data_IF_815366004091
#
_entry.id   IF_815366004091
#
_cell.length_a   1.000
_cell.length_b   1.000
_cell.length_c   1.000
_cell.angle_alpha   90.00
_cell.angle_beta   90.00
_cell.angle_gamma   90.00
#
_symmetry.space_group_name_H-M   'P 1'
#
loop_
_entity.id
_entity.type
_entity.pdbx_description
1 polymer ?
#
# COMPACT_ATOMS: atom_id res chain seq x y z
N UNK A 1 -51.44 16.30 40.22
CA UNK A 1 -51.12 17.01 41.40
C UNK A 1 -49.85 18.11 41.55
N UNK A 2 -50.16 19.09 41.12
CA UNK A 2 -49.02 20.21 41.68
C UNK A 2 -48.08 20.20 41.20
N UNK A 3 -47.43 20.89 40.18
CA UNK A 3 -46.72 22.44 40.38
C UNK A 3 -45.87 22.83 41.23
N UNK A 4 -44.48 23.09 40.09
CA UNK A 4 -44.29 24.40 41.12
C UNK A 4 -42.73 25.04 40.37
N UNK A 5 -41.89 25.18 39.49
CA UNK A 5 -41.14 26.45 39.32
C UNK A 5 -40.95 27.23 40.38
N UNK A 6 -39.51 27.50 40.03
CA UNK A 6 -38.64 28.69 40.42
C UNK A 6 -37.47 28.57 40.07
N UNK A 7 -36.69 29.05 38.72
CA UNK A 7 -36.56 30.34 39.10
C UNK A 7 -35.16 31.09 39.82
N UNK A 8 -34.10 31.00 39.12
CA UNK A 8 -32.93 32.31 39.88
C UNK A 8 -31.75 32.59 38.83
N UNK A 9 -32.20 33.78 38.05
CA UNK A 9 -31.38 34.48 37.78
C UNK A 9 -30.07 35.36 38.55
N UNK A 10 -28.94 34.89 37.21
CA UNK A 10 -27.76 35.85 37.62
C UNK A 10 -27.28 36.47 35.82
N UNK A 11 -27.86 37.71 35.47
CA UNK A 11 -27.04 38.70 35.47
C UNK A 11 -25.63 38.38 34.45
N UNK A 12 -25.26 39.28 33.66
CA UNK A 12 -24.56 39.51 32.64
C UNK A 12 -22.99 39.94 33.19
N UNK A 13 -22.42 40.09 32.63
CA UNK A 13 -21.54 40.51 31.00
C UNK A 13 -20.79 40.40 29.83
N UNK A 14 -20.76 40.57 28.64
CA UNK A 14 -19.88 40.15 27.47
C UNK A 14 -18.15 40.48 27.97
N UNK A 15 -17.46 39.84 27.34
CA UNK A 15 -15.70 39.94 27.18
C UNK A 15 -15.98 39.80 25.83
N UNK A 16 -15.57 40.98 24.78
CA UNK A 16 -14.67 40.93 23.18
C UNK A 16 -13.56 40.08 23.91
N UNK A 17 -13.08 39.55 22.51
CA UNK A 17 -11.89 39.12 22.77
C UNK A 17 -11.38 38.90 20.97
N UNK A 18 -11.58 39.69 19.87
CA UNK A 18 -10.21 39.47 19.36
C UNK A 18 -9.72 38.36 18.28
N UNK A 19 -10.00 38.33 16.87
CA UNK A 19 -9.34 37.71 15.85
C UNK A 19 -7.86 37.20 16.00
N UNK A 20 -7.48 35.85 16.34
CA UNK A 20 -5.88 36.13 15.14
C UNK A 20 -6.00 34.98 14.14
N UNK A 21 -6.43 35.21 12.98
CA UNK A 21 -6.00 34.04 11.89
C UNK A 21 -4.86 32.91 11.98
N UNK A 22 -5.48 31.78 12.45
CA UNK A 22 -4.62 30.81 12.57
C UNK A 22 -4.75 29.92 11.17
N UNK A 23 -4.11 30.69 10.37
CA UNK A 23 -4.18 29.72 9.01
C UNK A 23 -2.72 28.51 9.68
N UNK A 24 -3.58 27.42 10.04
CA UNK A 24 -2.48 26.10 10.01
C UNK A 24 -2.68 26.15 8.46
N UNK A 25 -1.23 26.46 7.73
CA UNK A 25 -1.05 25.98 6.93
C UNK A 25 0.02 24.58 6.96
N UNK A 26 -0.89 23.29 7.26
CA UNK A 26 -0.54 21.84 7.02
C UNK A 26 0.31 22.00 6.27
N UNK A 27 1.55 22.30 5.99
CA UNK A 27 2.63 21.43 5.44
C UNK A 27 2.15 20.26 5.12
N UNK A 28 1.81 19.43 3.96
CA UNK A 28 1.53 18.18 3.58
C UNK A 28 2.28 17.19 4.49
N UNK A 29 2.24 16.74 5.79
CA UNK A 29 3.22 15.91 6.50
C UNK A 29 2.32 14.78 6.30
N UNK A 30 3.30 13.61 4.99
CA UNK A 30 2.74 12.55 4.55
C UNK A 30 2.21 11.88 6.01
N UNK A 31 1.23 11.63 6.24
CA UNK A 31 0.31 10.93 7.04
C UNK A 31 -0.03 9.82 6.62
N UNK A 32 1.38 8.80 6.64
CA UNK A 32 0.93 7.10 6.83
C UNK A 32 1.48 6.22 7.78
N UNK A 33 1.10 5.71 8.52
CA UNK A 33 2.02 4.99 9.45
C UNK A 33 2.85 3.53 8.72
N UNK A 34 4.06 3.23 9.23
CA UNK A 34 4.81 2.32 8.95
C UNK A 34 5.37 2.72 7.29
N UNK A 35 6.54 4.00 7.45
CA UNK A 35 7.57 4.27 6.62
C UNK A 35 8.08 3.56 6.25
N UNK A 36 8.22 2.62 4.95
CA UNK A 36 9.22 1.46 4.50
C UNK A 36 10.30 2.83 4.15
N UNK A 37 11.40 2.52 4.37
CA UNK A 37 13.05 3.20 3.89
C UNK A 37 12.70 2.50 2.37
N UNK A 38 11.80 3.55 1.58
CA UNK A 38 11.74 3.22 0.55
C UNK A 38 13.11 4.08 -0.32
N UNK A 39 13.86 3.50 -0.90
CA UNK A 39 15.01 4.63 -1.63
C UNK A 39 14.40 4.94 -2.99
N UNK A 40 14.05 6.34 -2.99
CA UNK A 40 13.91 7.45 -4.23
C UNK A 40 14.81 7.78 -4.03
N UNK A 41 14.58 8.95 -5.37
CA UNK A 41 15.00 9.37 -6.07
C UNK A 41 14.58 11.06 -5.78
N UNK A 42 16.29 12.01 -5.99
CA UNK A 42 15.25 13.48 -6.15
C UNK A 42 14.27 13.85 -6.95
N UNK A 43 13.03 12.84 -7.53
CA UNK A 43 12.39 13.15 -8.35
C UNK A 43 10.77 12.46 -7.87
N UNK A 44 11.20 11.37 -6.68
CA UNK A 44 10.24 11.12 -5.97
C UNK A 44 9.92 9.64 -6.56
N UNK A 45 10.75 9.05 -7.36
CA UNK A 45 10.62 7.71 -7.91
C UNK A 45 11.53 6.87 -7.52
N UNK A 46 11.12 5.68 -7.91
CA UNK A 46 11.98 4.49 -6.64
C UNK A 46 13.13 3.73 -8.15
N UNK A 47 13.99 4.41 -7.14
CA UNK A 47 15.21 4.70 -8.03
C UNK A 47 15.72 3.62 -8.95
N UNK A 48 15.50 3.87 -10.01
CA UNK A 48 15.95 2.95 -11.50
C UNK A 48 15.05 2.06 -11.97
N UNK A 49 13.73 2.31 -11.29
CA UNK A 49 12.27 1.75 -11.69
C UNK A 49 11.43 2.71 -12.93
N UNK A 50 11.28 3.79 -12.76
CA UNK A 50 10.17 4.99 -13.32
C UNK A 50 8.84 4.64 -12.69
N UNK A 51 8.84 4.14 -11.49
CA UNK A 51 7.52 3.68 -10.61
C UNK A 51 7.62 5.01 -9.78
N UNK A 52 6.66 6.24 -9.62
CA UNK A 52 6.15 7.00 -8.70
C UNK A 52 6.03 6.20 -7.14
N UNK A 53 7.00 6.51 -6.17
CA UNK A 53 7.23 6.05 -4.65
C UNK A 53 5.27 6.18 -4.37
N UNK A 54 4.58 7.25 -4.33
CA UNK A 54 3.71 6.98 -3.77
C UNK A 54 2.59 6.42 -3.81
N UNK A 55 2.66 5.85 -5.74
CA UNK A 55 1.88 5.04 -6.01
C UNK A 55 2.63 3.92 -6.11
N UNK A 56 3.60 2.97 -6.08
CA UNK A 56 3.97 2.11 -5.76
C UNK A 56 3.32 1.57 -4.30
N UNK A 57 3.57 2.52 -3.04
CA UNK A 57 2.88 2.20 -1.72
C UNK A 57 1.40 1.74 -1.49
N UNK A 58 0.99 3.36 -2.77
CA UNK A 58 -0.58 3.06 -2.76
C UNK A 58 -1.15 1.61 -3.47
N UNK A 59 -0.55 1.14 -4.50
CA UNK A 59 -0.44 -0.16 -4.95
C UNK A 59 -0.14 -1.50 -3.90
N UNK A 60 1.04 -1.59 -3.14
CA UNK A 60 1.20 -2.13 -2.34
C UNK A 60 0.48 -2.31 -0.94
N UNK A 61 -0.37 -1.28 -0.49
CA UNK A 61 -1.25 -1.28 0.33
C UNK A 61 -2.14 -1.65 -0.04
N UNK A 62 -3.01 -1.59 -1.17
CA UNK A 62 -4.01 -1.69 -1.73
C UNK A 62 -4.77 -3.41 -1.62
N UNK A 63 -3.19 -3.84 -2.66
CA UNK A 63 -3.09 -5.70 -2.72
C UNK A 63 -2.56 -6.02 -0.95
N UNK A 64 -1.96 -5.86 0.29
CA UNK A 64 -1.99 -6.34 1.06
C UNK A 64 -2.92 -6.30 1.54
N UNK A 65 -4.10 -4.74 1.73
CA UNK A 65 -5.79 -5.30 2.33
C UNK A 65 -6.33 -6.11 1.72
N UNK A 66 -6.16 -6.35 0.00
CA UNK A 66 -7.11 -7.26 -0.21
C UNK A 66 -7.15 -8.81 0.08
N UNK A 67 -5.43 -9.15 0.20
CA UNK A 67 -4.98 -10.37 0.45
C UNK A 67 -5.11 -10.48 2.15
N UNK A 68 -5.04 -9.41 3.46
CA UNK A 68 -5.25 -9.78 4.07
C UNK A 68 -6.33 -9.86 4.71
N UNK A 69 -7.46 -9.57 3.91
CA UNK A 69 -8.90 -9.83 4.17
C UNK A 69 -9.49 -10.93 3.57
N UNK A 70 -8.72 -11.93 2.79
CA UNK A 70 -9.32 -13.42 2.66
C UNK A 70 -9.63 -13.85 3.60
N UNK A 71 -10.79 -14.68 4.02
CA UNK A 71 -11.05 -15.51 5.12
C UNK A 71 -10.58 -16.40 5.79
N UNK A 72 -9.44 -17.02 4.63
CA UNK A 72 -8.76 -17.98 4.98
C UNK A 72 -7.42 -17.81 5.72
N UNK A 73 -7.08 -16.01 5.57
CA UNK A 73 -5.97 -15.55 6.12
C UNK A 73 -6.67 -14.85 8.02
N UNK A 74 -7.35 -13.82 7.50
CA UNK A 74 -8.88 -13.45 8.67
C UNK A 74 -9.05 -14.78 9.51
N UNK A 75 -9.44 -15.85 9.34
CA UNK A 75 -10.15 -16.56 10.03
C UNK A 75 -9.30 -17.88 11.11
N UNK A 76 -7.77 -17.43 10.24
CA UNK A 76 -7.25 -18.39 10.99
C UNK A 76 -6.89 -18.34 12.45
N UNK A 77 -7.19 -19.82 13.14
CA UNK A 77 -6.81 -20.03 14.20
C UNK A 77 -5.08 -20.29 14.43
N UNK A 78 -4.50 -20.83 13.86
CA UNK A 78 -3.04 -20.78 14.25
C UNK A 78 -2.07 -20.08 12.94
N UNK A 79 -0.70 -19.96 13.68
CA UNK A 79 -0.20 -19.39 12.21
C UNK A 79 0.12 -19.46 11.49
N UNK A 80 0.02 -18.93 10.45
CA UNK A 80 -0.02 -19.28 8.52
C UNK A 80 1.64 -18.63 8.23
N UNK A 81 2.06 -19.68 7.27
CA UNK A 81 3.47 -19.00 6.76
C UNK A 81 3.13 -18.72 5.22
N UNK A 82 3.28 -17.70 4.87
CA UNK A 82 3.42 -17.24 3.35
C UNK A 82 4.37 -16.90 2.59
N UNK A 83 4.77 -17.49 1.58
CA UNK A 83 5.92 -17.56 1.40
C UNK A 83 5.89 -16.56 -0.35
N UNK A 84 6.45 -15.45 -0.22
CA UNK A 84 6.21 -14.81 -0.84
C UNK A 84 7.37 -14.28 -2.15
N UNK A 85 7.13 -14.85 -3.22
CA UNK A 85 8.00 -15.33 -4.46
C UNK A 85 8.82 -14.18 -4.99
N UNK A 86 9.14 -14.04 -5.82
CA UNK A 86 10.18 -12.52 -6.45
C UNK A 86 9.18 -12.43 -7.06
N UNK A 87 8.75 -11.08 -7.62
CA UNK A 87 7.82 -10.39 -8.74
C UNK A 87 8.29 -11.00 -9.86
N UNK A 88 7.54 -11.83 -10.60
CA UNK A 88 7.78 -12.07 -12.21
C UNK A 88 7.52 -10.48 -12.99
N UNK A 89 8.79 -10.16 -13.67
CA UNK A 89 8.70 -9.55 -14.96
C UNK A 89 7.82 -9.91 -16.28
N UNK A 90 6.68 -9.78 -16.80
CA UNK A 90 6.15 -10.19 -18.19
C UNK A 90 6.12 -8.82 -18.99
N UNK A 91 6.92 -7.70 -18.66
CA UNK A 91 6.97 -6.41 -19.46
C UNK A 91 8.40 -7.09 -20.76
N UNK A 92 8.28 -5.80 -21.32
CA UNK A 92 9.95 -5.91 -22.22
C UNK A 92 10.41 -4.38 -21.25
N UNK A 93 10.13 -3.95 -20.28
CA UNK A 93 10.54 -2.65 -19.54
C UNK A 93 11.99 -3.40 -18.85
N UNK A 94 13.15 -3.13 -18.50
CA UNK A 94 13.80 -3.23 -17.46
C UNK A 94 13.71 -2.92 -15.98
N UNK A 95 13.14 -3.60 -15.90
CA UNK A 95 12.61 -2.99 -14.49
C UNK A 95 13.61 -3.94 -13.25
N UNK A 96 14.24 -3.03 -12.29
CA UNK A 96 15.10 -3.06 -10.97
C UNK A 96 13.87 -3.80 -9.96
N UNK A 97 13.33 -5.04 -10.37
CA UNK A 97 12.82 -6.42 -9.54
C UNK A 97 12.88 -6.03 -7.67
N UNK A 98 14.23 -6.12 -7.66
CA UNK A 98 14.74 -6.35 -6.26
C UNK A 98 14.00 -5.32 -5.53
N UNK A 99 13.88 -4.03 -5.47
CA UNK A 99 13.64 -2.63 -5.20
C UNK A 99 11.90 -2.85 -4.67
N UNK A 100 11.36 -3.70 -5.86
CA UNK A 100 9.94 -3.95 -5.65
C UNK A 100 9.65 -4.41 -4.78
N UNK A 101 10.16 -5.99 -4.97
CA UNK A 101 10.22 -6.98 -4.01
C UNK A 101 10.27 -6.64 -2.33
N UNK A 102 11.57 -5.80 -2.51
CA UNK A 102 11.88 -5.28 -1.02
C UNK A 102 10.32 -4.50 -0.49
N UNK A 103 9.78 -3.59 -1.29
CA UNK A 103 9.12 -2.66 -0.94
C UNK A 103 7.90 -3.39 -0.62
N UNK A 104 7.38 -4.44 -1.22
CA UNK A 104 6.03 -5.25 -1.10
C UNK A 104 6.53 -5.85 0.08
N UNK A 105 7.43 -7.03 -0.10
CA UNK A 105 7.93 -7.70 1.22
C UNK A 105 7.67 -6.92 2.90
N UNK A 106 8.19 -5.50 2.30
CA UNK A 106 8.11 -4.64 3.82
C UNK A 106 6.59 -4.44 3.67
N UNK A 107 5.94 -4.13 3.12
CA UNK A 107 4.55 -3.65 3.11
C UNK A 107 3.81 -4.88 3.51
N UNK A 108 3.87 -5.73 3.40
CA UNK A 108 3.14 -6.95 3.78
C UNK A 108 3.21 -7.77 5.14
N UNK A 109 4.59 -7.36 5.38
CA UNK A 109 4.93 -8.12 6.87
C UNK A 109 4.38 -6.67 7.90
N UNK A 110 4.81 -5.12 7.34
CA UNK A 110 4.27 -4.12 8.25
C UNK A 110 2.59 -4.20 8.77
N UNK A 111 2.11 -4.53 7.63
CA UNK A 111 0.45 -4.64 8.25
C UNK A 111 -0.24 -6.47 8.75
N UNK A 112 1.19 -6.93 8.52
CA UNK A 112 0.70 -8.05 9.13
C UNK A 112 -0.13 -8.21 10.56
N UNK A 113 -1.33 -9.28 10.36
CA UNK A 113 -1.47 -9.51 11.92
C UNK A 113 -0.74 -10.74 12.02
N UNK A 114 -0.62 -10.77 13.58
CA UNK A 114 0.25 -11.97 14.34
C UNK A 114 0.16 -13.38 14.22
N UNK A 115 -1.21 -13.65 13.53
CA UNK A 115 -0.69 -15.05 12.75
C UNK A 115 -0.49 -14.93 11.34
N UNK A 116 0.25 -13.67 10.76
CA UNK A 116 0.77 -13.99 9.53
C UNK A 116 2.43 -13.94 9.35
N UNK A 117 3.13 -14.86 8.90
CA UNK A 117 4.44 -15.23 8.74
C UNK A 117 4.97 -14.79 7.48
N UNK A 118 5.53 -13.86 6.84
CA UNK A 118 6.00 -13.84 5.48
C UNK A 118 7.53 -14.16 5.40
N UNK A 119 7.76 -15.23 5.00
CA UNK A 119 8.81 -15.86 4.23
C UNK A 119 9.49 -15.37 3.02
N UNK A 120 10.79 -15.59 2.82
CA UNK A 120 11.53 -14.84 1.42
C UNK A 120 12.23 -15.80 0.61
N UNK A 121 12.75 -16.89 1.71
CA UNK A 121 13.49 -17.75 1.28
C UNK A 121 12.83 -19.60 1.23
N UNK A 122 12.93 -20.17 -0.19
CA UNK A 122 12.50 -21.60 -0.42
C UNK A 122 13.23 -22.24 0.61
N UNK A 123 14.07 -22.01 1.32
CA UNK A 123 14.48 -23.14 2.70
C UNK A 123 13.58 -22.97 3.90
N UNK A 124 12.46 -21.84 4.08
CA UNK A 124 11.52 -22.01 5.07
C UNK A 124 10.47 -22.85 4.46
N UNK A 125 10.53 -23.46 3.39
CA UNK A 125 9.41 -24.28 2.48
C UNK A 125 8.47 -25.33 3.42
N UNK A 126 8.96 -25.66 3.96
CA UNK A 126 8.71 -26.94 4.47
C UNK A 126 7.72 -27.07 5.34
N UNK A 127 7.02 -25.77 5.73
CA UNK A 127 5.78 -25.37 6.66
C UNK A 127 4.92 -24.09 6.16
N UNK A 128 5.59 -24.01 4.62
CA UNK A 128 4.89 -23.10 4.20
C UNK A 128 3.36 -23.67 3.41
N UNK A 129 2.23 -22.72 4.30
CA UNK A 129 0.65 -22.76 3.94
C UNK A 129 0.36 -22.15 2.74
N UNK A 130 0.68 -21.18 2.16
CA UNK A 130 0.59 -20.43 0.84
C UNK A 130 1.63 -19.70 0.11
N UNK A 131 1.54 -19.72 -1.11
CA UNK A 131 2.63 -19.09 -1.86
C UNK A 131 2.21 -17.87 -2.21
N UNK A 132 2.14 -16.49 -2.14
CA UNK A 132 2.06 -15.44 -2.82
C UNK A 132 2.76 -15.07 -3.40
N UNK A 133 2.51 -15.04 -5.00
CA UNK A 133 3.16 -15.20 -6.13
C UNK A 133 2.61 -13.67 -6.59
N UNK A 134 3.98 -13.00 -7.24
CA UNK A 134 3.28 -11.43 -7.80
C UNK A 134 3.96 -11.37 -9.38
N UNK A 135 2.71 -10.80 -10.02
CA UNK A 135 3.69 -10.39 -11.62
C UNK A 135 3.05 -9.01 -12.05
N UNK A 136 4.25 -8.44 -12.74
CA UNK A 136 4.21 -7.08 -13.65
C UNK A 136 3.58 -7.47 -15.19
N UNK A 137 2.46 -7.28 -15.37
CA UNK A 137 2.37 -6.94 -16.99
C UNK A 137 2.41 -5.76 -17.60
N UNK A 138 2.32 -5.60 -18.94
CA UNK A 138 2.27 -4.27 -19.32
C UNK A 138 1.10 -3.83 -19.52
N UNK A 139 0.05 -2.99 -18.82
CA UNK A 139 -1.55 -2.23 -19.33
C UNK A 139 -1.22 -1.14 -19.63
N UNK A 140 -1.68 -0.90 -21.69
CA UNK A 140 -2.37 -0.16 -22.23
C UNK A 140 -3.75 0.22 -22.33
N UNK A 141 -3.83 1.39 -21.20
CA UNK A 141 -5.55 1.85 -21.54
C UNK A 141 -5.71 2.58 -22.59
N UNK A 142 -7.10 2.46 -22.58
CA UNK A 142 -8.01 3.42 -24.03
C UNK A 142 -7.35 4.82 -23.77
N UNK A 143 -6.01 5.22 -24.03
CA UNK A 143 -5.95 6.44 -24.07
C UNK A 143 -4.61 7.12 -24.91
N UNK A 144 -4.18 8.31 -24.56
CA UNK A 144 -2.96 8.91 -25.35
C UNK A 144 -1.52 7.70 -25.18
N UNK A 145 -0.91 7.74 -26.15
CA UNK A 145 0.45 6.63 -26.10
C UNK A 145 1.22 6.73 -25.01
N UNK A 146 1.31 8.06 -24.52
CA UNK A 146 2.32 8.29 -23.42
C UNK A 146 1.50 7.73 -21.77
N UNK A 147 0.39 7.55 -21.67
CA UNK A 147 -0.01 6.80 -20.74
C UNK A 147 0.43 5.20 -20.27
N UNK A 148 1.75 5.06 -20.22
CA UNK A 148 2.47 4.01 -20.14
C UNK A 148 2.04 3.43 -18.47
N UNK A 149 1.73 2.08 -18.28
CA UNK A 149 1.09 1.27 -16.90
C UNK A 149 1.22 0.30 -16.53
N UNK A 150 1.79 -0.42 -15.21
CA UNK A 150 2.12 -1.83 -15.47
C UNK A 150 1.07 -2.30 -14.39
N UNK A 151 0.27 -3.31 -14.58
CA UNK A 151 -0.65 -4.05 -13.88
C UNK A 151 0.41 -5.07 -12.86
N UNK A 152 0.13 -4.80 -11.51
CA UNK A 152 0.78 -5.43 -10.23
C UNK A 152 -0.17 -6.36 -9.93
N UNK A 153 -0.29 -8.14 -9.86
CA UNK A 153 -1.43 -8.91 -9.98
C UNK A 153 -0.22 -9.78 -8.93
N UNK A 154 -1.18 -9.79 -7.79
CA UNK A 154 -0.83 -11.09 -6.60
C UNK A 154 -1.82 -12.03 -6.34
N UNK A 155 -1.42 -12.96 -6.35
CA UNK A 155 -1.94 -14.78 -6.65
C UNK A 155 -1.84 -15.07 -5.11
N UNK A 156 -2.07 -15.32 -4.30
CA UNK A 156 -2.32 -16.22 -2.95
C UNK A 156 -2.90 -17.68 -3.63
N UNK A 157 -1.74 -18.52 -3.33
CA UNK A 157 -2.16 -20.14 -4.15
C UNK A 157 -1.54 -20.72 -2.54
N UNK A 158 -2.79 -21.68 -2.65
CA UNK A 158 -2.74 -22.96 -1.67
C UNK A 158 -1.25 -23.82 -1.72
N UNK A 159 -0.63 -23.94 -0.62
CA UNK A 159 0.47 -25.17 -0.91
C UNK A 159 0.34 -26.21 -1.10
N UNK A 160 -0.92 -27.05 -0.56
CA UNK A 160 -1.41 -28.19 -0.40
C UNK A 160 -2.00 -28.68 -1.66
N UNK A 161 -2.75 -27.77 -2.45
CA UNK A 161 -3.23 -28.34 -3.61
C UNK A 161 -3.12 -27.58 -4.82
N UNK A 162 -2.13 -26.54 -4.96
CA UNK A 162 -2.44 -25.49 -5.74
C UNK A 162 -3.27 -25.24 -6.39
N UNK A 163 -4.80 -24.79 -5.27
CA UNK A 163 -5.35 -24.30 -5.72
C UNK A 163 -5.38 -22.55 -5.85
N UNK A 164 -5.45 -21.70 -6.38
CA UNK A 164 -5.48 -20.35 -6.29
C UNK A 164 -7.08 -19.79 -5.23
N UNK A 165 -6.35 -19.14 -4.58
CA UNK A 165 -7.74 -18.90 -3.40
C UNK A 165 -7.95 -17.66 -3.21
N UNK A 166 -7.05 -16.46 -3.89
CA UNK A 166 -7.36 -14.86 -3.99
C UNK A 166 -6.78 -14.39 -5.40
N UNK A 167 -6.74 -13.47 -5.91
CA UNK A 167 -6.30 -12.53 -6.81
C UNK A 167 -6.52 -11.44 -6.27
N UNK A 168 -5.54 -10.16 -6.33
CA UNK A 168 -5.46 -8.97 -6.49
C UNK A 168 -4.89 -8.23 -7.53
N UNK A 169 -5.17 -7.07 -8.33
CA UNK A 169 -4.97 -6.68 -9.00
C UNK A 169 -4.97 -4.81 -8.61
N UNK A 170 -3.31 -4.48 -9.39
CA UNK A 170 -3.69 -2.87 -8.66
C UNK A 170 -2.44 -2.24 -10.08
N UNK A 171 -3.00 -1.48 -10.76
CA UNK A 171 -2.50 -0.16 -11.35
C UNK A 171 -1.01 0.52 -10.97
N UNK A 172 0.14 0.76 -11.34
CA UNK A 172 1.48 0.93 -11.38
C UNK A 172 1.18 1.93 -12.61
N UNK A 173 1.38 3.36 -12.32
CA UNK A 173 1.61 4.49 -13.12
C UNK A 173 3.34 4.73 -13.17
N UNK A 174 3.80 4.42 -14.55
CA UNK A 174 5.12 5.15 -14.88
C UNK A 174 5.19 6.10 -15.06
N UNK A 175 6.19 7.33 -14.37
CA UNK A 175 6.37 8.47 -15.18
C UNK A 175 7.33 8.09 -15.95
N UNK A 176 6.64 8.94 -17.19
CA UNK A 176 8.18 9.20 -18.63
C UNK A 176 9.26 9.86 -18.08
N UNK A 177 10.58 9.03 -18.08
CA UNK A 177 11.69 9.76 -17.84
C UNK A 177 11.73 11.09 -18.76
N UNK A 178 12.20 12.12 -17.81
CA UNK A 178 12.12 13.22 -18.17
C UNK A 178 13.38 13.23 -19.53
N UNK A 179 12.85 13.64 -20.61
CA UNK A 179 13.78 13.80 -21.32
C UNK A 179 15.01 14.78 -21.34
N UNK A 180 16.29 14.24 -21.64
CA UNK A 180 17.56 14.80 -21.40
C UNK A 180 17.27 16.61 -21.86
N UNK A 181 17.05 17.23 -20.87
CA UNK A 181 17.48 18.97 -21.15
C UNK A 181 18.15 19.01 -22.46
N UNK A 182 17.58 19.64 -23.59
CA UNK A 182 18.83 19.77 -24.66
C UNK A 182 19.29 21.22 -24.39
N UNK A 183 20.44 20.71 -24.35
CA UNK A 183 21.57 21.64 -24.02
C UNK A 183 21.25 23.18 -24.70
#
# INVERSE_FOLDING_TARGET
>A
MVIRFRNFGFLLPALAGLLLLGGCVTTGGTRSGAGLAMVVDEQGLVAGTGIDAADLLFACTDLQRGLLSVPEITGAVRKLHLLVEPLENDTRLTLKLAALDRALQAQLAAGAPWQCRFLTEAGDAADVDYYVVGRLQRFKPEGPETDERLLCTLQLIDARNSELVWVGLSELRLQPTAAPNPL
#
